data_IF_598721754671
#
_entry.id   IF_598721754671
#
_cell.length_a   1.000
_cell.length_b   1.000
_cell.length_c   1.000
_cell.angle_alpha   90.00
_cell.angle_beta   90.00
_cell.angle_gamma   90.00
#
_symmetry.space_group_name_H-M   'P 1'
#
loop_
_entity.id
_entity.type
_entity.pdbx_description
1 polymer ?
#
# COMPACT_ATOMS: atom_id res chain seq x y z
N UNK A 1 7.51 19.10 14.37
CA UNK A 1 6.93 19.68 12.55
C UNK A 1 7.40 19.42 12.05
N UNK A 2 7.18 19.02 10.62
CA UNK A 2 8.11 18.85 9.41
C UNK A 2 9.10 20.00 9.46
N UNK A 3 10.08 20.29 9.04
CA UNK A 3 10.77 21.62 8.67
C UNK A 3 11.04 21.72 7.07
N UNK A 4 10.58 22.68 6.13
CA UNK A 4 10.53 22.86 4.39
C UNK A 4 11.51 23.81 4.61
N UNK A 5 12.61 23.82 3.80
CA UNK A 5 13.28 24.56 3.06
C UNK A 5 12.98 25.12 1.48
N UNK A 6 12.69 26.41 2.06
CA UNK A 6 12.05 27.04 0.49
C UNK A 6 13.04 28.09 -0.38
N UNK A 7 13.75 27.65 -1.49
CA UNK A 7 14.77 28.24 -2.19
C UNK A 7 14.24 28.69 -3.72
N UNK A 8 14.20 29.91 -3.38
CA UNK A 8 13.51 31.00 -4.37
C UNK A 8 13.98 32.33 -4.42
N UNK A 9 14.42 32.80 -5.60
CA UNK A 9 15.11 33.91 -5.81
C UNK A 9 13.94 35.60 -5.95
N UNK A 10 12.42 35.25 -6.53
CA UNK A 10 11.71 35.89 -6.40
C UNK A 10 10.54 36.18 -5.08
N UNK A 11 11.13 37.15 -4.38
CA UNK A 11 10.65 37.67 -2.63
C UNK A 11 9.13 37.04 -3.17
N UNK A 12 8.31 37.74 -3.97
CA UNK A 12 6.78 37.25 -3.75
C UNK A 12 6.61 36.34 -3.43
N UNK A 13 6.88 35.18 -4.78
CA UNK A 13 6.49 33.85 -4.81
C UNK A 13 7.12 33.54 -3.32
N UNK A 14 8.28 33.79 -3.18
CA UNK A 14 9.02 32.66 -1.63
C UNK A 14 8.05 33.17 -0.42
N UNK A 15 7.55 34.41 -0.15
CA UNK A 15 6.71 35.00 0.77
C UNK A 15 5.04 34.30 0.57
N UNK A 16 4.84 33.94 -0.44
CA UNK A 16 3.58 33.59 -0.81
C UNK A 16 3.90 31.86 -0.27
N UNK A 17 4.68 31.51 -0.54
CA UNK A 17 4.88 29.81 0.06
C UNK A 17 5.39 29.48 1.18
N UNK A 18 5.80 30.31 1.68
CA UNK A 18 5.99 30.39 3.61
C UNK A 18 4.71 30.70 4.26
N UNK A 19 4.05 31.74 3.55
CA UNK A 19 2.32 32.30 4.48
C UNK A 19 1.59 31.05 3.94
N UNK A 20 2.22 30.08 3.00
CA UNK A 20 1.14 28.88 2.98
C UNK A 20 1.38 27.79 3.55
N UNK A 21 2.53 27.86 3.87
CA UNK A 21 2.98 26.37 4.47
C UNK A 21 2.88 26.61 5.80
N UNK A 22 3.16 27.92 6.52
CA UNK A 22 2.75 28.24 7.95
C UNK A 22 1.40 28.27 8.08
N UNK A 23 0.34 28.87 7.55
CA UNK A 23 -0.66 28.18 7.99
C UNK A 23 -1.17 26.88 7.68
N UNK A 24 -0.54 25.74 7.21
CA UNK A 24 -1.19 24.47 7.74
C UNK A 24 0.49 23.44 8.55
N UNK A 25 0.86 24.38 9.81
CA UNK A 25 1.52 24.06 11.01
C UNK A 25 2.65 23.22 10.36
N UNK A 26 3.22 24.10 8.98
CA UNK A 26 5.24 23.85 9.03
C UNK A 26 5.68 24.93 9.30
N UNK A 27 6.97 23.75 10.04
CA UNK A 27 7.97 24.80 10.28
C UNK A 27 8.71 25.51 9.40
N UNK A 28 9.21 26.48 8.39
CA UNK A 28 9.48 27.04 7.46
C UNK A 28 11.42 27.97 7.53
N UNK A 29 11.93 27.36 6.31
CA UNK A 29 12.80 28.16 6.56
C UNK A 29 13.35 28.16 4.82
N UNK A 30 13.82 29.74 4.55
CA UNK A 30 13.82 30.38 3.71
C UNK A 30 15.13 30.68 2.87
N UNK A 31 15.60 30.99 1.59
CA UNK A 31 16.99 30.97 0.80
C UNK A 31 16.17 31.99 -0.35
N UNK A 32 17.24 32.79 -0.58
CA UNK A 32 16.57 33.56 -1.75
C UNK A 32 17.82 33.23 -2.68
N UNK A 33 18.93 32.09 -2.85
CA UNK A 33 19.39 31.73 -4.05
C UNK A 33 20.05 30.44 -3.48
N UNK A 34 20.64 30.14 -4.83
CA UNK A 34 21.09 28.72 -4.56
C UNK A 34 21.90 27.87 -3.34
N UNK A 35 22.86 29.21 -3.36
CA UNK A 35 23.75 29.08 -2.88
C UNK A 35 23.35 29.41 -1.17
N UNK A 36 22.88 30.08 -0.43
CA UNK A 36 22.26 30.31 0.83
C UNK A 36 21.25 28.82 1.15
N UNK A 37 20.70 28.32 0.26
CA UNK A 37 20.11 26.90 0.24
C UNK A 37 20.52 25.87 0.22
N UNK A 38 21.80 25.74 -0.26
CA UNK A 38 23.06 24.60 -0.08
C UNK A 38 23.20 24.57 1.85
N UNK A 39 23.70 26.13 2.11
CA UNK A 39 24.41 26.35 3.26
C UNK A 39 23.69 26.14 4.50
N UNK A 40 21.98 26.55 4.26
CA UNK A 40 21.12 26.15 5.06
C UNK A 40 20.48 24.63 5.27
N UNK A 41 20.37 24.16 3.62
CA UNK A 41 20.38 22.86 3.80
C UNK A 41 21.33 21.71 4.61
N UNK A 42 22.71 22.28 4.60
CA UNK A 42 23.26 21.45 5.18
C UNK A 42 24.04 21.45 6.86
N UNK A 43 23.32 22.97 7.40
CA UNK A 43 23.37 23.70 8.51
C UNK A 43 22.20 23.20 9.25
N UNK A 44 20.95 23.18 8.76
CA UNK A 44 19.65 22.81 9.58
C UNK A 44 19.07 21.25 9.18
N UNK A 45 19.53 20.62 8.46
CA UNK A 45 18.98 19.37 7.67
C UNK A 45 17.09 18.96 7.63
N UNK A 46 16.81 20.03 6.64
CA UNK A 46 15.60 19.84 6.71
C UNK A 46 14.68 18.86 6.27
N UNK A 47 13.53 18.84 6.67
CA UNK A 47 12.88 17.67 6.06
C UNK A 47 12.44 17.39 4.92
N UNK A 48 12.12 18.44 3.74
CA UNK A 48 12.24 19.00 2.33
C UNK A 48 12.41 20.13 1.94
N UNK A 49 12.71 19.40 0.88
CA UNK A 49 13.29 21.56 0.07
C UNK A 49 12.33 20.87 -1.56
N UNK A 50 11.67 22.60 -0.77
CA UNK A 50 11.16 23.07 -2.39
C UNK A 50 12.38 24.39 -3.35
N UNK A 51 12.70 23.89 -4.68
CA UNK A 51 13.39 24.70 -5.22
C UNK A 51 13.39 25.26 -6.33
N UNK A 52 13.07 26.61 -6.61
CA UNK A 52 13.47 26.85 -7.94
C UNK A 52 14.49 26.61 -9.42
N UNK A 53 14.30 26.16 -10.23
CA UNK A 53 14.83 25.84 -11.34
C UNK A 53 15.57 26.88 -11.39
N UNK A 54 15.19 27.51 -11.87
CA UNK A 54 16.03 28.84 -12.52
C UNK A 54 16.05 30.37 -11.69
N UNK A 55 17.24 29.97 -11.01
CA UNK A 55 18.03 31.18 -10.12
C UNK A 55 19.37 31.89 -10.46
N UNK A 56 19.75 32.75 -9.85
CA UNK A 56 20.92 33.26 -10.59
C UNK A 56 22.00 32.88 -9.96
N UNK A 57 23.40 32.55 -9.76
CA UNK A 57 24.61 31.88 -9.49
C UNK A 57 24.25 30.67 -9.65
N UNK A 58 23.68 29.72 -8.41
CA UNK A 58 23.25 28.07 -8.62
C UNK A 58 22.30 27.92 -8.90
N UNK A 59 21.67 27.53 -10.30
CA UNK A 59 20.39 26.80 -10.21
C UNK A 59 19.72 25.78 -9.63
N UNK A 60 18.58 25.21 -9.71
CA UNK A 60 17.93 24.73 -9.37
C UNK A 60 18.69 22.78 -9.28
N UNK A 61 19.70 22.80 -10.15
CA UNK A 61 19.99 21.49 -10.67
C UNK A 61 21.23 21.66 -10.18
N UNK A 62 22.24 22.99 -9.94
CA UNK A 62 23.16 22.78 -9.08
C UNK A 62 23.05 22.76 -7.79
N UNK A 63 21.96 22.98 -7.23
CA UNK A 63 21.33 23.05 -5.68
C UNK A 63 21.51 21.00 -5.37
N UNK A 64 20.78 20.87 -6.28
CA UNK A 64 20.71 19.48 -6.11
C UNK A 64 21.93 18.94 -6.23
N UNK A 65 22.73 19.17 -7.14
CA UNK A 65 23.96 18.42 -7.22
C UNK A 65 24.46 18.86 -5.93
N UNK A 66 24.68 19.62 -5.92
CA UNK A 66 25.59 19.68 -4.65
C UNK A 66 25.22 18.57 -3.44
N UNK A 67 23.86 19.16 -2.93
CA UNK A 67 23.09 18.49 -1.73
C UNK A 67 23.12 16.81 -2.09
N UNK A 68 22.80 16.06 -3.13
CA UNK A 68 23.13 14.99 -3.20
C UNK A 68 24.92 14.47 -3.16
N UNK A 69 25.61 15.45 -2.97
CA UNK A 69 27.20 15.01 -3.04
C UNK A 69 27.29 14.86 -1.13
N UNK A 70 26.66 15.57 -0.55
CA UNK A 70 26.73 15.70 0.93
C UNK A 70 26.31 14.45 1.83
N UNK A 71 26.82 13.76 2.81
CA UNK A 71 25.87 12.63 3.13
C UNK A 71 24.88 13.12 4.43
N UNK A 72 24.65 13.89 4.80
CA UNK A 72 23.77 14.86 5.36
C UNK A 72 22.48 14.95 4.66
N UNK A 73 22.64 15.51 3.45
CA UNK A 73 21.46 16.03 2.73
C UNK A 73 20.98 15.13 1.46
N UNK A 74 22.12 13.94 1.71
CA UNK A 74 21.58 13.36 -0.09
C UNK A 74 20.66 12.53 -0.31
N UNK A 75 19.66 12.41 1.21
CA UNK A 75 18.15 11.99 1.06
C UNK A 75 17.33 12.61 1.02
N UNK A 76 17.42 14.12 1.74
CA UNK A 76 16.44 14.60 1.52
C UNK A 76 15.63 14.64 0.27
N UNK A 77 14.29 14.44 0.33
CA UNK A 77 13.38 14.97 -0.53
C UNK A 77 13.43 16.62 -1.05
N UNK A 78 13.62 16.13 -2.33
CA UNK A 78 13.27 17.47 -3.23
C UNK A 78 12.69 17.43 -4.36
N UNK A 79 11.69 19.03 -4.32
CA UNK A 79 10.95 19.17 -4.98
C UNK A 79 11.19 20.57 -5.88
N UNK A 80 11.46 19.98 -7.77
CA UNK A 80 11.38 21.59 -7.89
C UNK A 80 10.10 22.36 -8.40
N UNK A 81 10.37 23.47 -8.36
CA UNK A 81 9.57 24.64 -8.67
C UNK A 81 9.56 25.31 -10.42
N UNK A 82 9.03 24.96 -11.25
CA UNK A 82 9.27 25.37 -12.83
C UNK A 82 8.57 25.44 -13.49
N UNK A 83 8.76 27.07 -14.10
CA UNK A 83 8.25 27.46 -15.47
C UNK A 83 7.46 26.27 -16.20
N UNK A 84 5.97 26.50 -16.84
CA UNK A 84 5.93 25.70 -17.90
C UNK A 84 6.25 25.41 -18.87
N UNK A 85 7.58 24.89 -19.14
CA UNK A 85 8.56 25.06 -20.62
C UNK A 85 9.27 23.85 -20.65
N UNK A 86 9.20 22.94 -20.95
CA UNK A 86 10.30 21.81 -21.74
C UNK A 86 10.34 20.35 -20.87
N UNK A 87 9.58 19.65 -21.85
CA UNK A 87 9.54 17.86 -21.37
C UNK A 87 11.34 17.40 -21.69
N UNK A 88 11.95 18.53 -21.74
CA UNK A 88 13.32 18.01 -21.62
C UNK A 88 13.97 18.44 -20.32
N UNK A 89 13.43 19.04 -19.91
CA UNK A 89 14.29 19.69 -18.21
C UNK A 89 13.40 18.72 -17.42
N UNK A 90 12.09 18.34 -17.48
CA UNK A 90 11.81 17.37 -16.88
C UNK A 90 12.26 15.74 -16.37
N UNK A 91 13.31 15.38 -17.51
CA UNK A 91 13.80 14.21 -17.56
C UNK A 91 15.11 14.26 -17.20
N UNK A 92 15.85 15.08 -17.57
CA UNK A 92 17.29 15.67 -16.84
C UNK A 92 17.31 15.69 -15.08
N UNK A 93 16.39 16.51 -14.21
CA UNK A 93 16.24 16.58 -13.46
C UNK A 93 15.55 14.90 -12.60
N UNK A 94 15.08 14.18 -13.29
CA UNK A 94 14.44 12.51 -12.29
C UNK A 94 15.61 12.19 -12.63
N UNK A 95 16.39 12.18 -13.66
CA UNK A 95 17.71 11.12 -13.95
C UNK A 95 18.83 11.98 -13.06
N UNK A 96 19.00 12.70 -12.50
CA UNK A 96 20.00 13.48 -11.22
C UNK A 96 19.44 13.49 -9.53
N UNK A 97 18.60 12.62 -9.66
CA UNK A 97 17.49 12.17 -8.08
C UNK A 97 16.38 13.61 -7.74
N UNK A 98 15.77 14.10 -8.54
CA UNK A 98 14.78 14.84 -7.80
C UNK A 98 13.73 14.03 -7.52
N UNK A 99 13.03 14.00 -6.72
CA UNK A 99 11.97 13.70 -6.19
C UNK A 99 10.51 13.76 -6.44
N UNK A 100 10.01 15.10 -6.86
CA UNK A 100 9.06 15.53 -7.94
C UNK A 100 9.29 16.90 -8.28
N UNK A 101 8.36 17.94 -9.06
CA UNK A 101 8.14 18.83 -10.24
C UNK A 101 6.23 19.01 -9.69
N UNK A 102 6.77 20.83 -9.61
CA UNK A 102 5.48 20.88 -9.37
C UNK A 102 5.77 22.42 -10.50
N UNK A 103 4.64 22.54 -11.34
CA UNK A 103 4.91 23.61 -12.62
C UNK A 103 4.29 25.25 -11.92
N UNK A 104 4.68 26.42 -12.43
CA UNK A 104 4.60 27.27 -11.84
C UNK A 104 3.53 28.10 -12.84
N UNK A 105 2.04 28.27 -12.92
CA UNK A 105 1.15 28.91 -11.42
C UNK A 105 1.16 27.08 -10.64
N UNK A 106 0.71 27.29 -9.53
CA UNK A 106 0.51 26.17 -8.73
C UNK A 106 -0.47 26.86 -8.13
N UNK A 107 -1.92 25.98 -7.67
CA UNK A 107 -2.76 25.33 -6.50
C UNK A 107 -2.35 25.10 -5.55
N UNK A 108 -2.45 25.93 -3.65
CA UNK A 108 -2.00 25.36 -2.45
C UNK A 108 -2.68 23.67 -2.78
N UNK A 109 -4.28 23.30 -3.31
CA UNK A 109 -3.51 21.56 -3.10
C UNK A 109 -2.82 20.82 -3.84
N UNK A 110 -2.37 21.43 -4.84
CA UNK A 110 -0.93 20.70 -5.77
C UNK A 110 0.60 20.92 -4.62
N UNK A 111 0.48 22.01 -4.34
CA UNK A 111 1.86 22.24 -3.23
C UNK A 111 1.30 21.27 -2.28
N UNK A 112 0.70 21.32 -1.51
CA UNK A 112 0.73 20.23 -0.41
C UNK A 112 0.47 18.64 -0.79
N UNK A 113 -0.01 18.16 -1.56
CA UNK A 113 -0.07 17.42 -2.08
C UNK A 113 1.49 17.04 -2.16
N UNK A 114 1.79 17.50 -3.27
CA UNK A 114 3.46 16.85 -3.75
C UNK A 114 4.48 16.95 -2.67
N UNK A 115 4.02 17.51 -1.36
CA UNK A 115 5.04 17.95 -0.05
C UNK A 115 4.52 16.61 0.92
N UNK A 116 3.11 16.48 0.90
CA UNK A 116 3.03 15.71 2.02
C UNK A 116 2.96 14.20 1.34
N UNK A 117 2.96 13.66 0.33
CA UNK A 117 3.43 12.70 -0.34
C UNK A 117 4.93 12.22 -0.11
N UNK A 118 5.82 13.52 -0.40
CA UNK A 118 7.48 13.24 -0.92
C UNK A 118 7.29 13.00 1.35
N UNK A 119 6.73 13.82 1.45
CA UNK A 119 7.54 13.49 3.28
C UNK A 119 6.99 11.84 3.61
N UNK A 120 5.88 11.26 3.53
CA UNK A 120 5.24 10.36 3.93
C UNK A 120 6.37 9.24 3.33
N UNK A 121 7.02 9.57 1.82
CA UNK A 121 7.68 8.27 1.21
C UNK A 121 8.68 8.58 1.79
N UNK A 122 9.42 9.80 2.25
CA UNK A 122 10.91 9.81 2.70
C UNK A 122 10.78 9.68 4.26
N UNK A 123 10.10 9.49 4.79
CA UNK A 123 9.59 9.25 6.50
C UNK A 123 9.46 7.41 6.43
N UNK A 124 9.02 7.03 5.57
CA UNK A 124 9.25 5.94 5.18
C UNK A 124 10.84 5.24 4.66
N UNK A 125 11.08 5.67 3.83
CA UNK A 125 12.45 5.28 3.63
C UNK A 125 13.72 5.75 4.54
N UNK A 126 13.50 6.51 5.36
CA UNK A 126 14.35 6.78 6.55
C UNK A 126 14.43 5.82 7.51
N UNK A 127 13.16 5.28 7.92
CA UNK A 127 12.64 4.26 8.33
C UNK A 127 13.98 2.99 8.04
N UNK A 128 14.01 2.67 6.84
CA UNK A 128 14.41 1.83 6.23
C UNK A 128 16.26 1.33 6.49
N UNK A 129 16.57 3.16 6.45
CA UNK A 129 17.93 2.99 6.73
C UNK A 129 18.58 3.11 7.81
N UNK A 130 18.13 3.56 8.28
CA UNK A 130 18.73 2.97 9.96
C UNK A 130 18.14 2.56 10.98
N UNK A 131 17.96 1.38 11.19
CA UNK A 131 17.83 0.17 11.91
C UNK A 131 18.20 1.26 13.64
N UNK A 132 19.28 1.62 13.51
CA UNK A 132 19.84 1.77 14.89
C UNK A 132 18.94 3.22 15.48
N UNK A 133 18.85 4.24 14.57
CA UNK A 133 18.30 5.34 14.98
C UNK A 133 16.39 4.92 15.61
N UNK A 134 16.01 4.56 14.99
CA UNK A 134 14.91 4.11 15.02
C UNK A 134 14.18 3.72 16.81
N UNK A 135 15.29 2.59 17.24
CA UNK A 135 14.59 2.39 18.74
C UNK A 135 14.43 3.35 19.89
N UNK A 136 15.52 3.99 19.09
CA UNK A 136 15.60 5.86 20.54
C UNK A 136 14.23 6.44 20.17
N UNK A 137 13.69 6.89 19.37
CA UNK A 137 12.49 7.61 19.08
C UNK A 137 11.10 7.12 18.98
N UNK A 138 11.31 5.67 19.14
CA UNK A 138 9.58 5.06 19.45
C UNK A 138 9.66 5.28 20.61
N UNK A 139 7.73 5.36 20.68
CA UNK A 139 7.21 5.69 22.30
C UNK A 139 7.56 4.15 22.89
N UNK A 140 7.64 4.11 24.28
CA UNK A 140 7.47 3.26 24.67
C UNK A 140 6.59 2.12 24.49
N UNK A 141 5.14 2.46 24.28
CA UNK A 141 4.34 1.42 23.37
C UNK A 141 4.84 0.56 22.16
N UNK A 142 5.66 1.29 21.55
CA UNK A 142 6.37 0.96 20.28
C UNK A 142 7.65 -0.10 20.61
N UNK A 143 8.54 0.55 21.44
CA UNK A 143 9.12 -0.26 21.39
C UNK A 143 9.09 -1.98 22.35
N UNK A 144 7.91 -1.81 22.96
CA UNK A 144 7.44 -3.03 23.56
C UNK A 144 6.99 -3.64 22.37
N UNK A 145 6.35 -3.12 21.54
CA UNK A 145 5.33 -4.06 20.66
C UNK A 145 6.75 -4.55 19.40
N UNK A 146 8.18 -3.56 19.56
CA UNK A 146 8.96 -4.65 18.23
C UNK A 146 9.74 -5.64 19.24
N UNK A 147 10.07 -4.83 20.35
CA UNK A 147 10.54 -6.52 21.31
C UNK A 147 10.00 -7.47 21.13
N UNK A 148 8.12 -7.42 21.87
CA UNK A 148 7.50 -8.76 21.41
C UNK A 148 7.07 -9.47 20.03
N UNK A 149 7.22 -8.53 19.22
CA UNK A 149 7.43 -9.41 17.81
C UNK A 149 8.17 -10.06 17.62
N UNK A 150 9.72 -9.71 17.60
CA UNK A 150 10.68 -10.03 17.51
C UNK A 150 10.72 -11.63 18.03
N UNK A 151 10.25 -11.78 19.56
CA UNK A 151 10.54 -12.52 20.13
C UNK A 151 9.72 -13.90 19.94
N UNK A 152 8.22 -13.25 19.49
CA UNK A 152 7.05 -13.96 18.97
C UNK A 152 7.56 -14.70 17.62
N UNK A 153 8.60 -14.04 16.81
CA UNK A 153 8.99 -14.87 15.30
C UNK A 153 10.48 -15.58 15.96
N UNK A 154 11.73 -15.24 16.25
CA UNK A 154 12.48 -15.85 16.80
C UNK A 154 12.55 -17.13 17.99
N UNK A 155 12.08 -16.82 19.11
CA UNK A 155 11.76 -17.86 20.25
C UNK A 155 10.58 -18.60 20.43
N UNK A 156 9.54 -17.73 20.01
CA UNK A 156 8.22 -18.45 19.52
C UNK A 156 7.95 -19.16 18.64
N UNK A 157 8.95 -19.40 17.53
CA UNK A 157 8.46 -19.67 16.60
C UNK A 157 7.18 -19.35 15.48
N UNK A 158 6.46 -18.47 15.85
CA UNK A 158 5.33 -17.81 15.35
C UNK A 158 4.15 -18.65 15.93
N UNK A 159 4.13 -18.94 17.19
CA UNK A 159 3.14 -19.70 18.15
C UNK A 159 2.13 -18.60 18.43
N UNK A 160 2.61 -17.66 18.52
CA UNK A 160 1.42 -16.67 18.75
C UNK A 160 0.61 -16.06 17.78
N UNK A 161 0.95 -16.11 16.61
CA UNK A 161 0.48 -15.81 15.36
C UNK A 161 -0.73 -17.02 15.27
N UNK A 162 -2.04 -16.73 14.59
CA UNK A 162 -2.86 -17.31 14.19
C UNK A 162 -4.06 -16.56 12.52
N UNK A 163 -4.42 -17.32 11.73
CA UNK A 163 -4.72 -17.08 10.57
C UNK A 163 -6.51 -17.07 10.93
N UNK A 164 -6.79 -16.23 10.93
CA UNK A 164 -8.76 -16.27 10.53
C UNK A 164 -8.80 -16.23 8.93
N UNK A 165 -9.95 -16.29 8.72
CA UNK A 165 -10.71 -16.56 6.82
C UNK A 165 -11.83 -15.81 7.20
N UNK A 166 -12.12 -14.66 6.35
CA UNK A 166 -13.17 -14.14 5.67
C UNK A 166 -13.69 -14.65 4.75
N UNK A 167 -14.92 -14.83 4.78
CA UNK A 167 -15.80 -15.64 3.38
C UNK A 167 -16.06 -14.85 2.05
N UNK A 168 -15.40 -14.91 0.92
CA UNK A 168 -16.12 -14.13 0.10
C UNK A 168 -17.23 -14.82 -0.57
N UNK A 169 -18.09 -14.18 -0.71
CA UNK A 169 -19.52 -14.76 -0.93
C UNK A 169 -19.91 -14.52 -2.30
N UNK A 170 -20.13 -15.08 -3.53
CA UNK A 170 -20.92 -15.02 -4.75
C UNK A 170 -22.12 -14.17 -4.29
N UNK A 171 -22.46 -13.38 -4.73
CA UNK A 171 -23.86 -12.56 -4.36
C UNK A 171 -24.73 -13.06 -5.32
N UNK A 172 -24.54 -14.12 -6.59
CA UNK A 172 -25.86 -14.31 -7.19
C UNK A 172 -26.34 -16.17 -6.56
N UNK A 173 -25.56 -17.22 -6.19
CA UNK A 173 -25.48 -17.97 -5.61
C UNK A 173 -26.03 -17.85 -3.94
N UNK A 174 -25.16 -17.01 -3.29
CA UNK A 174 -25.10 -17.17 -2.19
C UNK A 174 -24.15 -17.57 -1.43
N UNK A 175 -23.13 -18.58 -2.26
CA UNK A 175 -22.41 -19.74 -1.68
C UNK A 175 -21.11 -18.91 -1.39
N UNK A 176 -20.45 -19.27 -0.13
CA UNK A 176 -18.97 -19.25 -0.33
C UNK A 176 -18.28 -19.90 -1.37
N UNK A 177 -16.93 -18.82 -2.34
CA UNK A 177 -16.16 -19.11 -3.24
C UNK A 177 -14.68 -19.32 -3.10
N UNK A 178 -14.52 -17.77 -2.20
CA UNK A 178 -13.37 -17.79 -1.60
C UNK A 178 -13.12 -17.55 0.13
N UNK A 179 -12.13 -17.49 0.31
CA UNK A 179 -11.85 -16.63 1.50
C UNK A 179 -10.60 -15.50 1.43
N UNK A 180 -10.16 -14.56 2.26
CA UNK A 180 -9.37 -13.78 2.44
C UNK A 180 -8.71 -14.55 4.00
N UNK A 181 -7.21 -14.69 3.70
CA UNK A 181 -6.36 -14.95 5.13
C UNK A 181 -6.08 -13.80 6.03
N UNK A 182 -6.28 -13.68 7.14
CA UNK A 182 -6.19 -12.28 7.91
C UNK A 182 -5.04 -12.78 9.36
N UNK A 183 -4.07 -12.27 9.07
CA UNK A 183 -3.76 -12.71 10.06
C UNK A 183 -3.89 -12.06 11.50
N UNK A 184 -3.74 -12.70 12.56
CA UNK A 184 -3.94 -12.24 14.16
C UNK A 184 -2.60 -13.02 14.57
N UNK A 185 -2.22 -11.78 15.72
CA UNK A 185 -0.99 -11.89 16.71
C UNK A 185 -2.00 -11.96 18.01
N UNK A 186 -1.78 -13.16 18.91
CA UNK A 186 -1.87 -12.85 20.32
C UNK A 186 -0.50 -13.21 21.07
N UNK A 187 -0.28 -12.11 21.19
CA UNK A 187 0.82 -11.39 21.85
C UNK A 187 0.97 -12.39 23.31
N UNK A 188 1.89 -12.50 23.98
CA UNK A 188 1.80 -12.90 25.68
C UNK A 188 2.02 -12.14 26.52
N UNK A 189 2.58 -10.86 25.75
CA UNK A 189 2.75 -9.57 26.73
C UNK A 189 1.55 -8.24 26.85
N UNK A 190 1.14 -8.68 25.43
CA UNK A 190 0.54 -7.09 25.04
C UNK A 190 -1.10 -7.68 24.66
N UNK A 191 -1.30 -9.24 24.78
CA UNK A 191 -2.92 -9.59 24.46
C UNK A 191 -3.09 -9.55 23.02
N UNK A 192 -4.05 -9.31 22.40
CA UNK A 192 -4.34 -9.37 20.94
C UNK A 192 -4.18 -8.49 20.31
N UNK A 193 -2.90 -8.27 19.27
CA UNK A 193 -2.79 -7.36 19.01
C UNK A 193 -3.30 -7.55 17.19
N UNK A 194 -3.64 -5.81 16.84
CA UNK A 194 -4.59 -5.71 15.17
C UNK A 194 -3.21 -5.77 14.20
N UNK A 195 -3.78 -6.51 12.97
CA UNK A 195 -2.94 -5.82 11.54
C UNK A 195 -2.47 -4.37 11.72
N UNK A 196 -3.31 -3.74 12.13
CA UNK A 196 -3.58 -2.13 11.85
C UNK A 196 -1.99 -1.79 12.41
N UNK A 197 -1.60 -1.83 13.57
CA UNK A 197 -1.16 -1.72 14.94
C UNK A 197 0.59 -2.47 14.91
N UNK A 198 0.45 -3.44 14.30
CA UNK A 198 1.70 -4.32 13.98
C UNK A 198 2.45 -4.46 12.53
N UNK A 199 1.59 -4.34 11.40
CA UNK A 199 2.04 -4.83 10.52
C UNK A 199 3.19 -3.64 9.83
N UNK A 200 2.64 -2.47 10.15
CA UNK A 200 3.89 -1.30 9.64
C UNK A 200 5.00 -1.71 10.25
N UNK A 201 4.99 -1.80 12.07
CA UNK A 201 6.53 -2.15 12.42
C UNK A 201 6.93 -3.08 11.34
N UNK A 202 6.51 -4.09 11.76
CA UNK A 202 7.32 -5.67 11.09
C UNK A 202 7.55 -5.02 9.36
N UNK A 203 6.98 -4.16 8.60
CA UNK A 203 7.41 -3.31 7.37
C UNK A 203 8.68 -3.07 7.61
N UNK A 204 8.79 -1.68 8.49
CA UNK A 204 9.78 -0.85 8.94
C UNK A 204 10.77 -1.37 9.59
N UNK A 205 10.77 -2.80 9.99
CA UNK A 205 11.69 -3.81 10.78
C UNK A 205 12.78 -4.77 9.58
N UNK A 206 12.19 -5.01 8.56
CA UNK A 206 12.30 -6.56 7.79
C UNK A 206 11.66 -7.46 8.47
N UNK A 207 10.99 -7.41 9.84
CA UNK A 207 9.97 -8.83 9.95
C UNK A 207 8.78 -9.14 9.08
N UNK A 208 8.33 -8.25 8.88
CA UNK A 208 7.14 -8.76 7.61
C UNK A 208 7.78 -9.44 6.57
N UNK A 209 8.79 -9.96 6.23
CA UNK A 209 9.49 -11.27 5.47
C UNK A 209 9.41 -12.35 5.74
N UNK A 210 9.99 -12.31 6.99
CA UNK A 210 9.14 -13.73 8.14
C UNK A 210 8.18 -14.36 8.14
N UNK A 211 7.45 -13.24 8.45
CA UNK A 211 5.94 -13.23 8.92
C UNK A 211 4.97 -14.02 7.67
N UNK A 212 5.36 -13.28 6.37
CA UNK A 212 4.96 -13.15 5.30
C UNK A 212 4.90 -14.83 4.63
N UNK A 213 6.26 -15.19 4.67
CA UNK A 213 6.57 -16.77 4.50
C UNK A 213 5.81 -17.47 5.25
N UNK A 214 5.34 -17.06 6.57
CA UNK A 214 5.33 -18.04 7.06
C UNK A 214 3.78 -18.32 6.61
N UNK A 215 3.03 -17.01 6.95
CA UNK A 215 1.47 -17.33 6.13
C UNK A 215 1.49 -17.63 5.13
N UNK A 216 2.35 -17.43 3.71
CA UNK A 216 2.02 -18.13 3.39
C UNK A 216 2.33 -19.84 2.90
N UNK A 217 3.01 -20.30 3.72
CA UNK A 217 3.34 -21.54 4.10
C UNK A 217 2.07 -22.37 4.74
N UNK A 218 1.56 -21.76 5.91
CA UNK A 218 0.24 -22.07 6.55
C UNK A 218 -0.51 -22.02 5.54
N UNK A 219 -0.85 -20.90 4.94
CA UNK A 219 -2.30 -20.79 4.08
C UNK A 219 -2.59 -21.69 2.80
N UNK A 220 -1.43 -22.34 2.29
CA UNK A 220 -1.47 -23.48 1.09
C UNK A 220 -1.46 -24.72 1.99
N UNK A 221 -0.92 -24.99 3.71
CA UNK A 221 -0.84 -26.19 4.17
C UNK A 221 -2.64 -26.43 4.50
N UNK A 222 -3.17 -25.01 4.74
CA UNK A 222 -4.80 -25.09 5.46
C UNK A 222 -5.62 -25.62 3.54
N UNK A 223 -5.13 -25.30 2.77
CA UNK A 223 -6.06 -25.58 1.83
C UNK A 223 -6.38 -26.85 1.47
N UNK A 224 -4.40 -27.48 1.73
CA UNK A 224 -4.41 -29.00 1.07
C UNK A 224 -5.46 -29.42 2.94
N UNK A 225 -5.46 -29.37 3.82
CA UNK A 225 -6.26 -29.86 4.76
C UNK A 225 -7.70 -29.85 4.52
N UNK A 226 -8.32 -28.73 4.10
CA UNK A 226 -9.39 -28.44 3.47
C UNK A 226 -10.26 -29.60 1.94
N UNK A 227 -8.73 -29.98 1.08
CA UNK A 227 -9.04 -30.76 0.10
C UNK A 227 -9.11 -31.82 0.95
N UNK A 228 -8.23 -32.21 1.51
CA UNK A 228 -8.14 -33.63 2.14
C UNK A 228 -9.75 -34.15 2.95
N UNK A 229 -10.64 -33.47 3.17
CA UNK A 229 -11.54 -33.47 3.70
C UNK A 229 -13.01 -32.99 2.63
N UNK A 230 -12.56 -32.93 1.27
CA UNK A 230 -13.36 -32.52 0.23
C UNK A 230 -13.52 -31.88 0.09
N UNK A 231 -13.47 -29.98 0.27
CA UNK A 231 -13.84 -28.87 0.14
C UNK A 231 -12.32 -28.44 -0.99
N UNK A 232 -12.83 -28.77 -2.20
CA UNK A 232 -11.96 -28.60 -3.36
C UNK A 232 -12.26 -27.47 -4.34
N UNK A 233 -13.04 -26.53 -4.00
CA UNK A 233 -12.88 -25.83 -4.79
C UNK A 233 -13.21 -24.05 -4.30
N UNK A 234 -12.42 -24.04 -3.36
CA UNK A 234 -12.11 -22.95 -2.08
C UNK A 234 -10.80 -21.76 -2.90
N UNK A 235 -10.70 -20.77 -3.33
CA UNK A 235 -9.44 -20.38 -2.90
C UNK A 235 -9.38 -19.09 -1.96
N UNK A 236 -7.36 -19.07 -1.57
CA UNK A 236 -7.69 -18.15 -0.75
C UNK A 236 -6.50 -17.22 -1.08
N UNK A 237 -7.21 -16.00 -0.25
CA UNK A 237 -6.30 -14.70 -0.96
C UNK A 237 -5.06 -14.72 0.23
N UNK A 238 -3.97 -14.34 0.21
CA UNK A 238 -3.31 -13.89 1.64
C UNK A 238 -2.71 -12.46 0.57
N UNK A 239 -3.25 -11.61 1.50
CA UNK A 239 -2.28 -10.32 1.62
C UNK A 239 -0.80 -10.10 1.45
N UNK A 240 -0.19 -9.33 0.66
CA UNK A 240 1.60 -9.39 0.33
C UNK A 240 1.83 -7.98 0.78
N UNK A 241 3.10 -7.81 1.27
CA UNK A 241 3.45 -6.49 1.08
C UNK A 241 4.76 -6.50 0.32
N UNK A 242 4.69 -4.69 -0.32
CA UNK A 242 5.51 -4.38 -1.59
C UNK A 242 7.33 -4.83 -0.91
N UNK A 243 7.71 -5.32 0.47
CA UNK A 243 8.95 -5.24 1.00
C UNK A 243 8.80 -7.33 0.83
N UNK A 244 8.07 -8.14 0.64
CA UNK A 244 8.13 -9.19 0.67
C UNK A 244 7.85 -9.43 -1.06
N UNK A 245 6.93 -8.82 -1.63
CA UNK A 245 6.83 -9.05 -3.13
C UNK A 245 8.26 -8.71 -3.98
N UNK A 246 9.14 -7.89 -3.38
CA UNK A 246 10.22 -7.32 -3.70
C UNK A 246 11.52 -8.44 -3.26
N UNK A 247 11.12 -9.65 -2.90
CA UNK A 247 12.39 -10.49 -2.11
C UNK A 247 13.08 -10.98 -3.40
N UNK A 248 14.17 -11.51 -3.86
CA UNK A 248 14.41 -12.27 -4.92
C UNK A 248 13.74 -13.76 -4.85
N UNK A 249 13.65 -14.33 -3.42
CA UNK A 249 12.91 -15.42 -3.24
C UNK A 249 11.32 -15.75 -3.41
N UNK A 250 10.82 -14.82 -3.58
CA UNK A 250 9.51 -14.68 -3.55
C UNK A 250 8.15 -15.57 -3.88
N UNK A 251 9.05 -15.48 -5.60
CA UNK A 251 8.74 -16.59 -6.44
C UNK A 251 8.34 -18.40 -6.22
N UNK A 252 10.18 -18.27 -5.65
CA UNK A 252 10.37 -19.75 -5.46
C UNK A 252 9.90 -20.16 -4.77
N UNK A 253 10.03 -19.27 -3.35
CA UNK A 253 8.74 -19.85 -1.83
C UNK A 253 7.81 -20.39 -2.24
N UNK A 254 6.75 -19.67 -3.31
CA UNK A 254 5.92 -19.85 -3.64
C UNK A 254 5.50 -21.34 -4.30
N UNK A 255 6.71 -21.10 -5.40
CA UNK A 255 6.67 -22.78 -6.08
C UNK A 255 6.94 -23.67 -5.37
N UNK A 256 7.50 -23.70 -3.71
CA UNK A 256 8.12 -24.60 -3.14
C UNK A 256 7.11 -25.35 -2.27
N UNK A 257 5.86 -24.16 -2.01
CA UNK A 257 4.79 -23.92 -0.87
C UNK A 257 4.02 -24.86 -1.64
N UNK A 258 3.55 -24.91 -2.95
CA UNK A 258 2.30 -25.05 -3.33
C UNK A 258 3.09 -26.93 -3.80
N UNK A 259 4.21 -26.87 -4.09
CA UNK A 259 4.67 -28.48 -4.96
C UNK A 259 4.71 -29.27 -2.93
N UNK A 260 4.91 -28.54 -2.27
CA UNK A 260 4.95 -29.56 -1.23
C UNK A 260 3.50 -29.94 -0.22
N UNK A 261 2.71 -28.49 -0.37
CA UNK A 261 1.54 -29.36 -0.52
C UNK A 261 0.45 -30.08 -1.67
N UNK A 262 1.24 -30.00 -2.40
CA UNK A 262 0.69 -31.12 -3.69
C UNK A 262 -0.86 -30.27 -4.44
N UNK A 263 -0.71 -28.85 -4.20
CA UNK A 263 -1.90 -27.49 -4.25
C UNK A 263 -1.70 -27.59 -6.10
N UNK A 264 -2.82 -27.10 -6.68
CA UNK A 264 -3.06 -26.78 -7.83
C UNK A 264 -3.09 -25.15 -7.58
N UNK A 265 -2.00 -24.34 -8.04
CA UNK A 265 -1.50 -22.96 -7.68
C UNK A 265 -2.58 -22.03 -7.91
N UNK A 266 -3.72 -22.37 -8.38
CA UNK A 266 -5.39 -21.15 -8.73
C UNK A 266 -5.81 -21.52 -7.47
N UNK A 267 -5.82 -22.27 -6.69
CA UNK A 267 -6.23 -21.67 -5.27
C UNK A 267 -5.89 -21.13 -4.31
N UNK A 268 -4.73 -20.74 -4.51
CA UNK A 268 -4.21 -19.56 -3.97
C UNK A 268 -4.23 -18.01 -4.86
N UNK A 269 -4.21 -16.98 -4.06
CA UNK A 269 -4.81 -15.70 -4.23
C UNK A 269 -3.34 -14.90 -3.91
N UNK A 270 -3.00 -14.08 -4.80
CA UNK A 270 -2.20 -12.93 -3.87
C UNK A 270 -2.79 -11.76 -4.49
N UNK A 271 -2.91 -11.01 -3.19
CA UNK A 271 -3.41 -9.24 -2.45
C UNK A 271 -2.49 -8.32 -2.89
N UNK A 272 -2.48 -7.46 -3.66
CA UNK A 272 -1.36 -6.46 -3.95
C UNK A 272 -2.10 -4.91 -4.26
N UNK A 273 -2.09 -3.98 -2.74
CA UNK A 273 -2.51 -2.92 -3.15
C UNK A 273 -2.04 -2.54 -4.09
N UNK A 274 -3.09 -1.29 -4.86
CA UNK A 274 -2.90 -0.27 -5.47
C UNK A 274 -1.42 0.43 -5.16
N UNK A 275 -1.18 1.36 -4.65
CA UNK A 275 -0.03 1.97 -4.07
C UNK A 275 0.95 1.24 -4.02
N UNK A 276 0.89 -0.34 -3.89
CA UNK A 276 2.05 -1.17 -3.86
C UNK A 276 2.76 -0.88 -5.71
N UNK A 277 1.87 -1.67 -6.57
CA UNK A 277 2.04 -1.41 -7.56
C UNK A 277 2.61 -0.31 -8.41
N UNK A 278 2.00 0.68 -7.84
CA UNK A 278 2.55 2.01 -8.54
C UNK A 278 3.97 2.34 -8.22
N UNK A 279 4.65 1.90 -7.40
CA UNK A 279 5.46 2.54 -6.90
C UNK A 279 7.32 2.00 -8.14
N UNK A 280 7.00 0.46 -8.82
CA UNK A 280 7.61 0.34 -10.30
C UNK A 280 6.72 -0.97 -10.76
N UNK A 281 6.24 0.06 -11.57
CA UNK A 281 4.94 -1.07 -12.47
C UNK A 281 5.52 -2.01 -13.05
N UNK A 282 6.96 -1.47 -13.63
CA UNK A 282 7.27 -2.43 -14.74
C UNK A 282 8.21 -3.72 -14.04
N UNK A 283 8.25 -3.66 -12.61
CA UNK A 283 9.49 -4.82 -12.34
C UNK A 283 7.89 -5.32 -11.89
N UNK A 284 7.20 -4.88 -11.57
CA UNK A 284 5.06 -5.43 -10.75
C UNK A 284 4.69 -6.17 -11.90
N UNK A 285 4.63 -6.04 -13.26
CA UNK A 285 4.20 -6.60 -13.90
C UNK A 285 5.27 -7.82 -14.24
N UNK A 286 6.23 -7.83 -14.21
CA UNK A 286 6.80 -9.09 -14.69
C UNK A 286 7.08 -10.08 -13.75
N UNK A 287 6.90 -9.82 -12.35
CA UNK A 287 6.78 -10.21 -11.17
C UNK A 287 5.00 -11.14 -11.07
N UNK A 288 4.63 -10.09 -11.06
CA UNK A 288 3.22 -10.75 -11.61
C UNK A 288 2.94 -11.67 -12.78
N UNK A 289 3.45 -11.43 -13.37
CA UNK A 289 3.10 -12.46 -15.34
C UNK A 289 3.94 -13.64 -14.76
N UNK A 290 4.69 -13.94 -13.94
CA UNK A 290 5.87 -15.18 -13.46
C UNK A 290 4.35 -15.83 -12.93
N UNK A 291 3.72 -15.25 -11.56
CA UNK A 291 3.25 -15.70 -10.91
C UNK A 291 1.70 -16.12 -11.77
N UNK A 292 1.20 -15.65 -12.90
CA UNK A 292 -0.08 -15.89 -13.51
C UNK A 292 0.64 -17.14 -14.37
N UNK A 293 1.88 -17.03 -15.01
CA UNK A 293 2.42 -18.20 -15.82
C UNK A 293 2.26 -19.53 -14.87
N UNK A 294 2.61 -19.40 -13.65
CA UNK A 294 2.45 -20.54 -12.22
C UNK A 294 0.50 -21.15 -12.39
N UNK A 295 -0.14 -20.10 -12.97
CA UNK A 295 -1.92 -20.34 -12.37
C UNK A 295 -2.18 -19.58 -10.69
N UNK A 296 -1.27 -19.16 -10.45
CA UNK A 296 -1.89 -18.38 -9.24
C UNK A 296 -2.42 -17.25 -9.59
N UNK A 297 -3.69 -16.24 -9.09
CA UNK A 297 -4.43 -15.37 -9.35
C UNK A 297 -3.98 -14.30 -8.50
N UNK A 298 -4.27 -13.28 -8.81
CA UNK A 298 -3.91 -11.94 -8.56
C UNK A 298 -5.05 -11.23 -8.44
N UNK A 299 -4.87 -10.29 -7.02
CA UNK A 299 -6.09 -9.19 -6.77
C UNK A 299 -5.38 -8.29 -6.80
N UNK A 300 -5.68 -6.98 -6.99
CA UNK A 300 -5.77 -5.54 -6.56
C UNK A 300 -6.47 -4.97 -5.43
N UNK A 301 -6.04 -5.02 -4.32
CA UNK A 301 -7.05 -4.53 -3.12
C UNK A 301 -7.11 -3.45 -3.02
N UNK A 302 -7.20 -2.36 -2.03
CA UNK A 302 -7.97 -0.93 -1.59
C UNK A 302 -7.99 -0.48 -3.09
N UNK A 303 -8.63 -1.00 -4.09
CA UNK A 303 -8.30 0.32 -5.65
C UNK A 303 -9.93 1.41 -5.67
N UNK A 304 -8.86 2.18 -5.85
CA UNK A 304 -10.01 3.70 -5.76
C UNK A 304 -9.50 4.72 -4.55
N UNK A 305 -8.51 3.97 -4.06
CA UNK A 305 -8.10 4.80 -2.24
C UNK A 305 -6.45 5.43 -3.12
N UNK A 306 -6.00 5.65 -4.10
CA UNK A 306 -4.65 5.95 -4.44
C UNK A 306 -4.95 6.87 -5.92
N UNK A 307 -3.72 7.42 -6.08
CA UNK A 307 -3.91 8.34 -7.87
C UNK A 307 -3.80 6.59 -8.67
N UNK A 308 -5.11 6.13 -8.97
CA UNK A 308 -5.37 5.27 -10.00
C UNK A 308 -5.31 5.83 -11.52
N UNK A 309 -4.10 5.50 -12.49
CA UNK A 309 -3.50 5.79 -13.25
C UNK A 309 -4.58 4.29 -13.85
N UNK A 310 -5.72 4.91 -14.57
CA UNK A 310 -6.70 3.84 -15.11
C UNK A 310 -5.72 2.91 -16.51
N UNK A 311 -4.68 3.72 -17.15
CA UNK A 311 -3.81 3.37 -18.13
C UNK A 311 -3.00 2.57 -17.97
N UNK A 312 -2.79 2.10 -16.56
CA UNK A 312 -1.62 1.02 -16.54
C UNK A 312 -2.75 -0.18 -16.19
N UNK A 313 -3.73 -0.01 -15.82
CA UNK A 313 -5.14 -1.13 -14.92
C UNK A 313 -5.34 -2.26 -16.60
N UNK A 314 -5.51 -1.70 -17.30
CA UNK A 314 -5.21 -2.51 -18.88
C UNK A 314 -4.13 -3.73 -18.86
N UNK A 315 -2.96 -2.87 -18.45
CA UNK A 315 -1.95 -3.50 -18.93
C UNK A 315 -1.31 -4.78 -17.56
N UNK A 316 -2.16 -4.79 -16.52
CA UNK A 316 -1.74 -5.86 -15.16
C UNK A 316 -2.22 -6.79 -15.43
N UNK A 317 -1.65 -8.23 -15.23
CA UNK A 317 -2.03 -9.51 -15.44
C UNK A 317 -2.71 -9.96 -14.06
N UNK A 318 -4.15 -9.19 -13.74
CA UNK A 318 -4.66 -9.35 -12.55
C UNK A 318 -6.05 -10.46 -13.14
N UNK A 319 -6.81 -11.00 -12.20
CA UNK A 319 -7.87 -11.54 -11.72
C UNK A 319 -9.16 -10.99 -11.58
N UNK A 320 -8.74 -10.32 -10.24
CA UNK A 320 -9.63 -9.82 -9.35
C UNK A 320 -9.86 -8.43 -8.77
N UNK A 321 -10.85 -7.57 -9.02
CA UNK A 321 -10.80 -6.50 -8.46
C UNK A 321 -11.48 -6.11 -7.30
N UNK A 322 -10.85 -5.64 -5.96
CA UNK A 322 -11.76 -5.67 -4.79
C UNK A 322 -11.73 -4.09 -4.46
N UNK A 323 -12.95 -3.95 -4.40
CA UNK A 323 -13.34 -2.41 -4.15
C UNK A 323 -13.11 -2.19 -2.43
N UNK A 324 -12.51 -0.98 -1.88
CA UNK A 324 -12.61 -0.63 -1.04
C UNK A 324 -13.63 -0.03 -0.40
N UNK A 325 -14.06 -0.35 1.38
CA UNK A 325 -14.86 -0.42 2.29
C UNK A 325 -15.60 1.08 1.84
N UNK A 326 -14.67 2.16 1.74
CA UNK A 326 -14.60 3.48 1.66
C UNK A 326 -16.03 3.90 0.47
N UNK A 327 -16.14 2.85 -0.67
CA UNK A 327 -16.82 3.35 -1.58
C UNK A 327 -18.49 2.50 -1.40
N UNK A 328 -18.03 1.41 -1.00
CA UNK A 328 -19.04 0.64 -0.46
C UNK A 328 -19.84 0.92 0.77
N UNK A 329 -19.46 1.23 1.96
CA UNK A 329 -20.51 1.99 2.85
C UNK A 329 -20.90 3.33 2.33
N UNK A 330 -22.51 2.81 3.24
CA UNK A 330 -23.55 3.76 2.62
C UNK A 330 -23.45 4.16 1.41
N UNK A 331 -23.16 3.09 -0.05
CA UNK A 331 -23.61 3.59 -1.35
C UNK A 331 -25.04 3.36 -1.37
N UNK A 332 -25.59 2.92 -1.22
CA UNK A 332 -27.58 2.99 -1.62
C UNK A 332 -27.92 4.47 -1.48
N UNK A 333 -26.91 4.95 -0.40
CA UNK A 333 -27.92 6.57 -0.08
C UNK A 333 -27.13 7.84 -0.59
N UNK A 334 -25.61 7.52 -1.19
CA UNK A 334 -24.77 8.53 -1.68
C UNK A 334 -24.38 8.24 -2.75
N UNK A 335 -25.28 9.84 -3.80
CA UNK A 335 -25.40 9.88 -5.07
C UNK A 335 -24.14 9.62 -5.95
N UNK A 336 -22.93 10.03 -5.05
CA UNK A 336 -21.06 9.95 -5.65
C UNK A 336 -20.84 8.95 -5.74
N UNK A 337 -21.06 8.16 -4.04
CA UNK A 337 -20.10 6.73 -4.41
C UNK A 337 -21.11 6.03 -5.24
N UNK A 338 -21.93 5.90 -5.50
CA UNK A 338 -22.91 4.86 -6.06
C UNK A 338 -22.77 5.07 -7.36
N UNK A 339 -22.52 6.47 -8.17
CA UNK A 339 -22.07 6.92 -9.26
C UNK A 339 -20.59 6.24 -9.32
N UNK A 340 -19.66 6.60 -8.54
CA UNK A 340 -17.85 5.81 -8.48
C UNK A 340 -18.45 4.41 -8.83
N UNK A 341 -18.58 3.42 -7.56
CA UNK A 341 -18.98 2.07 -7.33
C UNK A 341 -19.30 1.42 -8.49
N UNK A 342 -21.05 1.78 -9.23
CA UNK A 342 -21.34 1.59 -10.78
C UNK A 342 -19.95 1.49 -11.63
N UNK A 343 -19.67 2.67 -11.65
CA UNK A 343 -18.06 2.83 -12.76
C UNK A 343 -16.98 1.95 -12.68
N UNK A 344 -16.77 1.90 -11.34
CA UNK A 344 -15.84 0.69 -10.97
C UNK A 344 -16.81 -0.51 -11.06
N UNK A 345 -17.25 -1.46 -10.97
CA UNK A 345 -17.85 -2.23 -11.44
C UNK A 345 -17.61 -2.71 -12.72
N UNK A 346 -18.78 -1.54 -13.57
CA UNK A 346 -18.90 -1.53 -15.05
C UNK A 346 -16.99 -1.22 -16.23
N UNK A 347 -16.16 -1.19 -14.92
CA UNK A 347 -14.96 -0.96 -15.91
C UNK A 347 -14.45 -2.04 -15.63
N UNK A 348 -14.24 -2.87 -14.57
CA UNK A 348 -13.76 -4.04 -13.90
C UNK A 348 -13.83 -5.16 -14.76
N UNK A 349 -15.43 -5.29 -15.38
CA UNK A 349 -16.04 -6.04 -16.35
C UNK A 349 -15.50 -6.17 -17.12
N UNK A 350 -15.41 -4.86 -18.08
CA UNK A 350 -14.89 -4.86 -19.33
C UNK A 350 -13.83 -4.96 -19.57
N UNK A 351 -13.15 -5.36 -18.52
CA UNK A 351 -11.60 -6.08 -18.42
C UNK A 351 -11.57 -7.14 -17.92
N UNK A 352 -12.27 -8.07 -18.18
CA UNK A 352 -13.10 -9.28 -17.88
C UNK A 352 -12.11 -9.61 -16.50
N UNK A 353 -12.31 -8.37 -15.57
CA UNK A 353 -12.03 -9.04 -14.11
C UNK A 353 -12.91 -9.33 -13.41
N UNK A 354 -13.00 -10.14 -12.46
CA UNK A 354 -13.94 -10.53 -11.32
C UNK A 354 -13.72 -9.05 -10.39
N UNK A 355 -14.69 -9.02 -9.59
CA UNK A 355 -15.08 -7.62 -8.73
C UNK A 355 -15.51 -8.44 -7.56
N UNK A 356 -14.86 -7.81 -6.14
CA UNK A 356 -15.36 -7.96 -4.94
C UNK A 356 -15.19 -6.74 -3.99
N UNK A 357 -16.82 -6.50 -3.67
CA UNK A 357 -16.81 -5.37 -2.56
C UNK A 357 -16.49 -5.79 -1.35
N UNK A 358 -15.55 -4.89 -1.12
CA UNK A 358 -15.61 -5.31 0.71
C UNK A 358 -16.37 -4.21 1.95
N UNK A 359 -16.20 -4.76 3.12
CA UNK A 359 -16.88 -4.04 3.82
C UNK A 359 -18.35 -3.52 3.88
N UNK A 360 -19.28 -4.51 3.16
CA UNK A 360 -20.60 -4.93 2.73
C UNK A 360 -21.21 -5.05 4.24
N UNK A 361 -22.05 -4.25 5.21
CA UNK A 361 -22.35 -4.65 6.09
C UNK A 361 -24.22 -4.21 6.57
N UNK A 362 -24.52 -3.94 5.35
CA UNK A 362 -26.17 -3.97 5.36
C UNK A 362 -26.65 -4.35 4.10
N UNK A 363 -28.07 -5.16 4.09
CA UNK A 363 -28.94 -5.38 2.77
C UNK A 363 -29.41 -4.34 2.21
N UNK A 364 -29.05 -2.70 2.35
CA UNK A 364 -29.00 -1.55 1.25
C UNK A 364 -27.92 -2.14 0.39
N UNK A 365 -26.53 -1.71 1.03
CA UNK A 365 -25.71 -2.05 0.15
C UNK A 365 -25.13 -3.29 -0.99
N UNK A 366 -25.83 -4.68 0.22
CA UNK A 366 -26.19 -5.53 -0.90
C UNK A 366 -27.17 -5.72 -2.17
N UNK A 367 -28.03 -4.78 -1.80
CA UNK A 367 -29.41 -4.48 -2.90
C UNK A 367 -28.60 -3.74 -3.80
N UNK A 368 -27.88 -2.85 -3.84
CA UNK A 368 -26.70 -1.88 -4.94
C UNK A 368 -26.16 -2.77 -5.52
N UNK A 369 -25.69 -3.80 -4.95
CA UNK A 369 -24.36 -4.68 -5.60
C UNK A 369 -24.91 -5.42 -6.43
N UNK A 370 -26.30 -6.07 -6.40
CA UNK A 370 -26.91 -6.86 -6.71
C UNK A 370 -27.77 -6.22 -8.00
N UNK A 371 -28.35 -5.13 -8.42
CA UNK A 371 -28.39 -4.55 -9.36
C UNK A 371 -27.51 -4.04 -10.35
N UNK A 372 -26.13 -3.97 -9.90
CA UNK A 372 -25.04 -3.67 -10.39
C UNK A 372 -23.70 -4.43 -10.98
N UNK A 373 -24.75 -5.79 -10.58
CA UNK A 373 -23.94 -7.37 -10.95
C UNK A 373 -22.62 -7.12 -10.41
N UNK A 374 -22.30 -6.76 -9.06
CA UNK A 374 -21.17 -7.06 -8.71
C UNK A 374 -20.88 -8.86 -8.37
N UNK A 375 -20.14 -9.45 -8.74
CA UNK A 375 -19.74 -10.91 -8.56
C UNK A 375 -19.90 -11.31 -7.06
N UNK A 376 -18.88 -10.69 -6.65
CA UNK A 376 -18.28 -11.11 -4.83
C UNK A 376 -18.78 -9.88 -4.22
N UNK A 377 -19.17 -10.54 -2.59
CA UNK A 377 -19.00 -9.77 -1.78
C UNK A 377 -18.13 -10.01 -0.88
N UNK A 378 -17.07 -9.04 0.22
CA UNK A 378 -16.90 -9.51 1.77
C UNK A 378 -17.46 -8.40 3.13
N UNK A 379 -17.53 -8.67 3.89
CA UNK A 379 -17.84 -8.27 5.01
C UNK A 379 -19.11 -8.66 6.22
N UNK A 380 -19.05 -7.51 7.29
CA UNK A 380 -19.97 -8.11 8.19
C UNK A 380 -21.04 -8.56 7.96
N UNK A 381 -21.86 -8.09 7.15
CA UNK A 381 -23.18 -8.73 6.74
C UNK A 381 -23.56 -10.54 6.65
N UNK A 382 -22.55 -10.76 5.80
CA UNK A 382 -22.34 -12.37 5.87
C UNK A 382 -21.37 -12.92 7.02
N UNK A 383 -20.33 -12.44 7.33
CA UNK A 383 -19.43 -12.78 8.38
C UNK A 383 -18.20 -11.90 8.81
N UNK A 384 -17.82 -12.10 10.24
CA UNK A 384 -16.47 -11.44 10.58
C UNK A 384 -15.15 -12.18 10.00
N UNK A 385 -14.40 -12.13 10.11
CA UNK A 385 -12.81 -13.14 10.04
C UNK A 385 -12.98 -14.43 10.98
N UNK A 386 -13.19 -15.49 11.01
CA UNK A 386 -12.93 -16.64 11.44
C UNK A 386 -11.46 -17.64 12.09
N UNK A 387 -11.46 -18.16 12.91
CA UNK A 387 -10.77 -19.18 12.88
C UNK A 387 -10.79 -20.36 12.32
N UNK A 388 -9.40 -20.83 11.76
CA UNK A 388 -10.26 -22.12 10.82
C UNK A 388 -10.85 -22.87 10.99
N UNK A 389 -11.05 -23.35 11.97
CA UNK A 389 -12.24 -24.15 12.59
C UNK A 389 -13.69 -23.99 12.47
N UNK A 390 -14.04 -22.63 12.77
CA UNK A 390 -15.61 -22.08 12.55
C UNK A 390 -15.35 -22.04 10.83
N UNK A 391 -14.25 -21.39 10.27
CA UNK A 391 -15.10 -21.05 9.00
C UNK A 391 -15.18 -22.72 8.37
N UNK A 392 -14.30 -23.38 8.95
CA UNK A 392 -14.52 -24.72 8.11
C UNK A 392 -16.11 -25.12 8.53
N UNK A 393 -16.44 -25.16 9.71
CA UNK A 393 -17.79 -25.57 10.11
C UNK A 393 -19.12 -24.85 8.97
N UNK A 394 -18.67 -23.51 8.54
CA UNK A 394 -19.63 -22.57 7.90
C UNK A 394 -19.83 -23.43 6.24
N UNK A 395 -18.20 -23.94 5.97
CA UNK A 395 -18.29 -24.77 4.51
C UNK A 395 -18.78 -26.10 4.56
N UNK A 396 -18.89 -26.90 5.72
CA UNK A 396 -19.93 -28.06 5.70
C UNK A 396 -21.18 -28.03 6.09
N UNK A 397 -21.93 -26.44 6.53
CA UNK A 397 -22.90 -25.92 6.63
C UNK A 397 -23.60 -25.17 5.74
N UNK A 398 -22.99 -25.38 4.75
CA UNK A 398 -23.18 -24.65 3.25
C UNK A 398 -24.13 -23.57 3.92
N UNK A 399 -23.25 -22.82 4.80
CA UNK A 399 -23.71 -21.34 4.78
C UNK A 399 -23.94 -20.59 3.69
N UNK A 400 -25.14 -20.02 3.31
CA UNK A 400 -25.23 -19.22 2.36
C UNK A 400 -25.90 -17.92 2.72
N UNK A 401 -25.57 -17.05 2.41
CA UNK A 401 -26.55 -15.57 2.07
C UNK A 401 -28.07 -16.07 1.72
N UNK A 402 -29.02 -15.52 2.36
CA UNK A 402 -29.99 -15.08 1.59
C UNK A 402 -30.36 -14.69 0.45
N UNK A 403 -30.60 -15.02 -0.84
CA UNK A 403 -30.50 -14.59 -2.03
C UNK A 403 -32.38 -14.34 -1.99
#
# INVERSE_FOLDING_TARGET
MPTILIIEDEEAVRENILDLLEAEDFETLAAANGRIGVDLAISEVPDLILCDVMMPEIDGYGVLTALRQDPSTAIIPFIFLTAKSAKSDFRQGMDMGADDYITKPFTRAELLSAIINRLQKHATLKRYLSPQTVINNLSPKMQLLEISLHRAIKQHNFQEFEIYYQPIVDIASGKIVAAESLLRWKSSDLGMSYPSEFIPLAESTGLIVPIGKWVLQRVCKQIKTWHDVGINSLTVAVNVSVIEFNQPDFIQNIVNFIAINNLEAHYLEIELTESMIMQDVTSAIATMSKLRTLGVKIAIDDFGTGYSSLIYLKNLPINTLKIDRYFIHNVANDPQKSAITKALIQMAHNLNLDVVAEGVETEAELGFLRQHNCNFMQGFLFSRPLPAAEFEHFLFTNKCLYV
#
